data_IF_996501620938
#
_entry.id   IF_996501620938
#
_cell.length_a   1.000
_cell.length_b   1.000
_cell.length_c   1.000
_cell.angle_alpha   90.00
_cell.angle_beta   90.00
_cell.angle_gamma   90.00
#
_symmetry.space_group_name_H-M   'P 1'
#
loop_
_entity.id
_entity.type
_entity.pdbx_description
1 polymer ?
#
# COMPACT_ATOMS: atom_id res chain seq x y z
N UNK A 1 -27.77 -7.73 -4.13
CA UNK A 1 -25.98 -7.53 -3.50
C UNK A 1 -25.79 -7.55 -1.83
N UNK A 2 -26.91 -8.21 -1.03
CA UNK A 2 -26.51 -8.50 0.21
C UNK A 2 -26.36 -10.26 0.20
N UNK A 3 -26.87 -10.94 -0.48
CA UNK A 3 -27.06 -12.24 -0.99
C UNK A 3 -26.31 -12.82 -1.38
N UNK A 4 -25.88 -12.51 -2.69
CA UNK A 4 -24.45 -12.46 -3.07
C UNK A 4 -23.30 -12.13 -2.28
N UNK A 5 -23.34 -11.21 -1.72
CA UNK A 5 -21.60 -11.31 -0.78
C UNK A 5 -21.97 -12.25 0.46
N UNK A 6 -23.12 -12.99 1.02
CA UNK A 6 -23.38 -13.75 2.54
C UNK A 6 -22.97 -15.46 1.52
N UNK A 7 -23.33 -15.50 0.02
CA UNK A 7 -23.46 -16.60 -0.34
C UNK A 7 -21.81 -17.07 -0.74
N UNK A 8 -20.64 -15.73 -0.85
CA UNK A 8 -19.40 -15.60 -1.18
C UNK A 8 -18.60 -15.97 0.12
N UNK A 9 -19.12 -15.43 1.02
CA UNK A 9 -18.24 -15.51 2.53
C UNK A 9 -18.79 -16.77 2.89
N UNK A 10 -20.15 -17.61 2.62
CA UNK A 10 -19.86 -18.88 3.33
C UNK A 10 -19.02 -20.13 2.02
N UNK A 11 -18.79 -19.64 0.85
CA UNK A 11 -17.95 -20.41 -0.07
C UNK A 11 -16.25 -20.32 0.42
N UNK A 12 -16.12 -19.25 0.67
CA UNK A 12 -14.61 -18.98 1.08
C UNK A 12 -14.39 -19.61 2.49
N UNK A 13 -15.27 -19.57 3.48
CA UNK A 13 -15.30 -20.46 5.31
C UNK A 13 -15.19 -21.55 4.66
N UNK A 14 -15.95 -22.32 3.79
CA UNK A 14 -15.97 -23.57 3.18
C UNK A 14 -14.77 -24.26 2.77
N UNK A 15 -13.82 -23.57 1.68
CA UNK A 15 -12.66 -23.69 1.54
C UNK A 15 -11.54 -23.61 2.51
N UNK A 16 -11.54 -22.70 3.21
CA UNK A 16 -10.44 -22.26 4.52
C UNK A 16 -10.68 -23.51 5.69
N UNK A 17 -11.90 -23.85 5.58
CA UNK A 17 -11.75 -24.98 6.68
C UNK A 17 -11.13 -26.27 5.97
N UNK A 18 -11.53 -26.43 4.63
CA UNK A 18 -11.08 -27.73 3.65
C UNK A 18 -9.68 -27.97 3.81
N UNK A 19 -8.89 -26.57 3.68
CA UNK A 19 -7.74 -26.64 3.88
C UNK A 19 -6.70 -26.80 4.95
N UNK A 20 -7.46 -26.03 6.26
CA UNK A 20 -7.21 -26.92 7.32
C UNK A 20 -7.25 -28.56 7.66
N UNK A 21 -8.53 -28.97 6.92
CA UNK A 21 -8.65 -29.99 7.29
C UNK A 21 -7.65 -31.03 6.80
N UNK A 22 -7.21 -30.83 5.53
CA UNK A 22 -6.19 -31.65 5.28
C UNK A 22 -4.54 -32.02 5.99
N UNK A 23 -4.43 -33.04 6.27
CA UNK A 23 -3.19 -32.89 7.72
C UNK A 23 -1.79 -32.39 6.76
N UNK A 24 -1.91 -32.80 5.29
CA UNK A 24 -0.72 -32.87 4.74
C UNK A 24 -0.66 -31.18 3.97
N UNK A 25 -1.22 -30.66 3.98
CA UNK A 25 -1.56 -28.95 4.01
C UNK A 25 -0.71 -28.14 5.16
N UNK A 26 -1.64 -28.35 5.76
CA UNK A 26 -1.60 -27.80 7.15
C UNK A 26 -0.37 -27.95 7.81
N UNK A 27 0.63 -29.02 7.82
CA UNK A 27 1.64 -30.12 8.21
C UNK A 27 3.08 -29.16 7.46
N UNK A 28 2.41 -29.22 5.75
CA UNK A 28 3.52 -28.42 5.05
C UNK A 28 3.58 -26.97 5.67
N UNK A 29 2.54 -26.46 5.09
CA UNK A 29 2.46 -24.90 5.81
C UNK A 29 2.98 -24.29 7.02
N UNK A 30 3.03 -25.28 8.18
CA UNK A 30 3.62 -25.23 9.33
C UNK A 30 4.61 -25.09 9.06
N UNK A 31 5.62 -25.99 8.69
CA UNK A 31 6.84 -26.33 8.66
C UNK A 31 7.75 -25.01 7.56
N UNK A 32 7.27 -25.04 6.25
CA UNK A 32 7.48 -23.72 5.61
C UNK A 32 7.15 -22.16 6.52
N UNK A 33 5.89 -21.71 7.18
CA UNK A 33 6.33 -21.01 7.65
C UNK A 33 7.22 -20.79 9.08
N UNK A 34 7.65 -22.12 9.58
CA UNK A 34 8.70 -22.03 10.67
C UNK A 34 10.11 -21.55 9.77
N UNK A 35 9.91 -22.10 8.56
CA UNK A 35 11.61 -22.21 7.69
C UNK A 35 11.28 -20.34 6.78
N UNK A 36 10.35 -19.90 6.70
CA UNK A 36 9.90 -18.55 6.28
C UNK A 36 10.91 -17.73 7.50
N UNK A 37 10.58 -17.31 8.40
CA UNK A 37 10.70 -17.37 10.20
C UNK A 37 12.25 -17.00 10.11
N UNK A 38 12.75 -18.32 10.06
CA UNK A 38 14.09 -18.20 10.38
C UNK A 38 14.95 -18.07 9.30
N UNK A 39 14.24 -18.32 7.98
CA UNK A 39 14.83 -17.10 6.93
C UNK A 39 15.25 -15.66 6.62
N UNK A 40 13.96 -14.74 7.24
CA UNK A 40 14.19 -13.63 7.81
C UNK A 40 15.20 -13.49 8.84
N UNK A 41 14.96 -14.01 9.75
CA UNK A 41 16.06 -13.41 10.92
C UNK A 41 17.11 -13.17 10.26
N UNK A 42 17.87 -14.72 9.40
CA UNK A 42 19.37 -14.80 8.44
C UNK A 42 19.54 -13.79 7.43
N UNK A 43 17.85 -13.51 6.93
CA UNK A 43 18.24 -12.12 5.89
C UNK A 43 18.39 -11.35 6.44
N UNK A 44 17.68 -10.80 7.86
CA UNK A 44 17.66 -9.16 8.26
C UNK A 44 19.55 -9.02 9.02
N UNK A 45 19.69 -10.14 9.86
CA UNK A 45 21.02 -10.20 10.16
C UNK A 45 22.07 -10.20 9.03
N UNK A 46 22.01 -10.62 8.05
CA UNK A 46 22.85 -10.51 6.79
C UNK A 46 22.98 -8.96 6.25
N UNK A 47 21.60 -8.01 6.15
CA UNK A 47 21.83 -7.00 5.52
C UNK A 47 22.47 -5.98 6.76
N UNK A 48 22.13 -6.31 8.18
CA UNK A 48 22.68 -5.72 9.36
C UNK A 48 24.27 -5.71 8.99
N UNK A 49 24.65 -6.74 8.94
CA UNK A 49 26.51 -7.05 9.14
C UNK A 49 27.24 -6.67 7.68
N UNK A 50 26.30 -6.46 6.52
CA UNK A 50 26.38 -5.91 5.43
C UNK A 50 27.04 -4.42 5.28
N UNK A 51 26.19 -4.26 6.39
CA UNK A 51 25.82 -2.84 5.94
C UNK A 51 25.04 -2.32 4.50
N UNK A 52 24.04 -3.03 4.52
CA UNK A 52 23.09 -2.60 2.90
C UNK A 52 22.25 -1.90 3.87
N UNK A 53 22.25 -0.58 2.62
CA UNK A 53 21.49 0.67 2.79
C UNK A 53 20.57 0.74 1.51
N UNK A 54 19.40 1.39 1.45
CA UNK A 54 18.55 1.96 2.87
C UNK A 54 18.15 0.63 3.29
N UNK A 55 17.94 0.48 4.55
CA UNK A 55 17.03 -0.44 5.57
C UNK A 55 16.60 -0.23 6.45
N UNK A 56 15.78 -1.02 6.82
CA UNK A 56 14.32 -0.98 8.33
C UNK A 56 14.84 -1.65 9.36
N UNK A 57 14.69 -1.96 10.27
CA UNK A 57 14.67 -2.56 11.46
C UNK A 57 13.36 -3.69 11.04
N UNK A 58 13.89 -5.12 10.61
CA UNK A 58 13.24 -6.31 10.51
C UNK A 58 12.59 -7.03 11.65
N UNK A 59 12.51 -6.63 12.92
CA UNK A 59 12.47 -7.24 13.91
C UNK A 59 11.41 -7.84 14.42
N UNK A 60 10.65 -8.24 15.53
CA UNK A 60 9.27 -8.29 15.60
C UNK A 60 8.27 -7.63 15.96
N UNK A 61 7.51 -7.39 14.68
CA UNK A 61 6.42 -9.17 14.35
C UNK A 61 6.69 -9.42 13.01
N UNK A 62 7.48 -8.59 12.24
CA UNK A 62 7.85 -8.96 10.42
C UNK A 62 8.31 -9.86 9.65
N UNK A 63 8.86 -10.78 11.06
CA UNK A 63 8.97 -12.38 10.19
C UNK A 63 7.93 -13.02 10.64
N UNK A 64 6.91 -13.00 11.11
CA UNK A 64 5.66 -13.74 11.17
C UNK A 64 4.71 -13.02 10.62
N UNK A 65 4.59 -11.41 9.73
CA UNK A 65 4.07 -11.43 9.27
C UNK A 65 4.24 -11.73 7.86
N UNK A 66 5.42 -11.61 7.26
CA UNK A 66 5.97 -12.22 6.16
C UNK A 66 5.68 -13.68 5.98
N UNK A 67 6.50 -14.42 6.86
CA UNK A 67 5.85 -15.74 6.47
C UNK A 67 4.26 -15.77 6.91
N UNK A 68 3.40 -15.63 7.05
CA UNK A 68 1.94 -15.34 7.29
C UNK A 68 1.50 -15.27 5.55
N UNK A 69 1.93 -14.42 4.92
CA UNK A 69 1.69 -13.74 3.89
C UNK A 69 2.49 -14.52 2.78
N UNK A 70 3.46 -15.11 2.66
CA UNK A 70 4.12 -15.50 1.69
C UNK A 70 4.02 -17.24 1.81
N UNK A 71 3.59 -17.55 2.73
CA UNK A 71 3.13 -19.07 2.60
C UNK A 71 2.05 -19.48 2.90
N UNK A 72 1.59 -19.13 4.11
CA UNK A 72 0.14 -20.01 4.38
C UNK A 72 -1.15 -19.21 3.67
N UNK A 73 -0.61 -17.87 3.41
CA UNK A 73 -1.78 -17.34 2.05
C UNK A 73 -1.71 -17.35 1.06
N UNK A 74 -0.82 -17.69 0.47
CA UNK A 74 0.00 -17.72 -0.78
C UNK A 74 -0.66 -19.13 -0.77
N UNK A 75 -0.39 -19.92 -0.11
CA UNK A 75 -0.91 -21.80 -0.12
C UNK A 75 -2.35 -21.85 -0.05
N UNK A 76 -3.37 -21.38 0.10
CA UNK A 76 -4.35 -21.10 0.40
C UNK A 76 -4.99 -20.56 -0.44
N UNK A 77 -4.54 -19.19 -1.10
CA UNK A 77 -5.08 -18.41 -2.25
C UNK A 77 -5.05 -19.80 -3.33
N UNK A 78 -3.98 -20.51 -3.70
CA UNK A 78 -3.64 -21.15 -5.10
C UNK A 78 -4.79 -22.45 -4.64
N UNK A 79 -4.94 -22.75 -3.43
CA UNK A 79 -5.73 -23.88 -3.46
C UNK A 79 -7.20 -23.69 -3.60
N UNK A 80 -7.62 -22.35 -3.43
CA UNK A 80 -8.78 -21.70 -3.95
C UNK A 80 -8.94 -21.44 -5.23
N UNK A 81 -8.40 -21.24 -5.74
CA UNK A 81 -8.54 -21.07 -7.49
C UNK A 81 -8.64 -22.54 -8.04
N UNK A 82 -7.62 -23.35 -8.04
CA UNK A 82 -7.29 -24.39 -7.98
C UNK A 82 -9.11 -25.24 -8.12
N UNK A 83 -9.62 -24.83 -6.74
CA UNK A 83 -10.75 -25.38 -6.19
C UNK A 83 -11.96 -24.66 -7.63
N UNK A 84 -11.75 -23.53 -7.63
CA UNK A 84 -12.57 -22.40 -8.40
C UNK A 84 -12.68 -23.09 -10.12
N UNK A 85 -11.57 -23.40 -10.57
CA UNK A 85 -10.72 -23.61 -12.00
C UNK A 85 -12.28 -25.52 -11.95
N UNK A 86 -11.55 -26.33 -10.82
CA UNK A 86 -12.35 -27.46 -11.21
C UNK A 86 -14.07 -27.50 -11.16
N UNK A 87 -14.40 -26.29 -10.80
CA UNK A 87 -15.70 -25.95 -10.30
C UNK A 87 -16.33 -25.09 -11.90
N UNK A 88 -15.10 -25.28 -12.53
CA UNK A 88 -15.40 -23.89 -14.33
C UNK A 88 -16.31 -22.94 -13.98
N UNK A 89 -15.88 -22.22 -12.82
CA UNK A 89 -15.93 -20.98 -12.62
C UNK A 89 -15.86 -20.11 -13.50
N UNK A 90 -16.66 -19.21 -14.17
CA UNK A 90 -16.06 -18.60 -15.32
C UNK A 90 -15.19 -17.48 -15.66
N UNK A 91 -14.82 -16.41 -13.91
CA UNK A 91 -14.27 -15.77 -13.83
C UNK A 91 -13.54 -15.75 -12.40
N UNK A 92 -12.18 -15.56 -12.64
CA UNK A 92 -12.03 -15.79 -10.44
C UNK A 92 -10.85 -14.68 -11.05
N UNK A 93 -10.94 -14.13 -9.94
CA UNK A 93 -9.65 -12.78 -9.28
C UNK A 93 -9.54 -12.90 -8.24
N UNK A 94 -8.21 -13.15 -8.10
CA UNK A 94 -7.26 -13.15 -6.91
C UNK A 94 -6.31 -12.39 -6.85
N UNK A 95 -5.69 -12.04 -5.75
CA UNK A 95 -4.66 -10.95 -5.38
C UNK A 95 -3.81 -11.85 -4.28
N UNK A 96 -2.25 -11.56 -4.53
CA UNK A 96 -1.10 -12.23 -4.40
C UNK A 96 -0.50 -10.46 -3.35
N UNK A 97 -0.36 -10.96 -1.68
CA UNK A 97 -0.02 -9.51 -1.48
C UNK A 97 1.73 -9.94 -0.99
N UNK A 98 2.31 -11.03 -1.21
CA UNK A 98 3.59 -11.47 -0.39
C UNK A 98 4.59 -10.83 -1.08
N UNK A 99 4.99 -10.16 -2.29
CA UNK A 99 5.57 -9.15 -3.04
C UNK A 99 5.92 -8.08 -2.26
N UNK A 100 4.54 -7.64 -2.60
CA UNK A 100 4.34 -6.13 -1.64
C UNK A 100 5.00 -5.94 -0.33
N UNK A 101 4.57 -6.84 0.28
CA UNK A 101 4.95 -6.43 1.91
C UNK A 101 6.92 -6.70 2.01
N UNK A 102 6.85 -7.61 1.60
CA UNK A 102 8.48 -7.96 1.74
C UNK A 102 9.01 -6.80 0.40
N UNK A 103 8.68 -6.34 -0.45
CA UNK A 103 9.31 -4.97 -1.05
C UNK A 103 9.24 -3.82 -0.25
N UNK A 104 7.91 -3.60 0.58
CA UNK A 104 8.31 -2.40 1.95
C UNK A 104 9.20 -2.66 2.81
N UNK A 105 9.56 -3.51 3.37
CA UNK A 105 10.37 -3.87 3.94
C UNK A 105 11.74 -4.04 3.95
N UNK A 106 12.30 -4.76 2.90
CA UNK A 106 13.47 -5.34 2.16
C UNK A 106 14.18 -4.13 1.26
N UNK A 107 12.98 -3.49 0.44
CA UNK A 107 13.56 -2.91 -0.72
C UNK A 107 13.21 -3.78 -1.97
N UNK A 108 12.59 -3.40 -3.16
CA UNK A 108 11.85 -4.06 -4.01
C UNK A 108 12.84 -4.81 -5.39
N UNK A 109 14.27 -3.90 -5.31
CA UNK A 109 15.12 -4.64 -6.03
C UNK A 109 15.80 -5.57 -5.30
N UNK A 110 15.56 -5.94 -3.97
CA UNK A 110 16.61 -6.49 -3.00
C UNK A 110 16.35 -8.17 -3.26
N UNK A 111 17.03 -8.95 -3.21
CA UNK A 111 17.24 -10.42 -3.48
C UNK A 111 16.38 -10.84 -2.76
N UNK A 112 15.39 -10.72 -1.63
CA UNK A 112 14.90 -10.97 -0.84
C UNK A 112 13.04 -10.93 -1.50
N UNK A 113 12.98 -9.58 -1.87
CA UNK A 113 12.14 -9.67 -2.88
C UNK A 113 11.96 -10.02 -4.43
N UNK A 114 12.52 -10.40 -5.00
CA UNK A 114 13.21 -11.11 -6.12
C UNK A 114 12.63 -12.51 -5.62
N UNK A 115 12.85 -13.39 -4.96
CA UNK A 115 12.54 -14.63 -4.52
C UNK A 115 11.14 -14.84 -4.58
N UNK A 116 10.63 -13.76 -3.55
CA UNK A 116 9.01 -13.54 -4.20
C UNK A 116 8.40 -13.24 -6.02
N UNK A 117 8.93 -13.08 -6.35
CA UNK A 117 8.45 -12.81 -7.60
C UNK A 117 8.64 -14.34 -8.23
N UNK A 118 10.09 -15.42 -7.95
CA UNK A 118 10.53 -16.44 -8.05
C UNK A 118 8.88 -17.78 -7.57
N UNK A 119 8.52 -17.07 -6.43
CA UNK A 119 7.24 -18.30 -5.85
C UNK A 119 6.28 -17.76 -6.75
N UNK A 120 5.88 -16.60 -6.52
CA UNK A 120 4.87 -16.05 -7.70
C UNK A 120 5.04 -16.71 -9.43
N UNK A 121 5.82 -16.98 -9.46
CA UNK A 121 6.44 -17.91 -11.24
C UNK A 121 5.53 -19.14 -10.82
N UNK A 122 6.28 -20.21 -9.67
CA UNK A 122 6.03 -21.37 -9.34
C UNK A 122 4.81 -21.16 -8.94
N UNK A 123 3.99 -20.47 -8.21
CA UNK A 123 2.47 -20.20 -8.39
C UNK A 123 1.82 -20.66 -9.62
N UNK A 124 2.37 -19.62 -10.71
CA UNK A 124 1.47 -19.82 -12.38
C UNK A 124 1.41 -21.25 -12.94
N UNK A 125 2.90 -21.98 -12.33
CA UNK A 125 2.99 -22.92 -13.30
C UNK A 125 2.27 -24.11 -12.29
N UNK A 126 1.75 -23.96 -11.56
CA UNK A 126 0.64 -24.85 -10.63
C UNK A 126 -0.14 -24.68 -10.95
N UNK A 127 -0.90 -23.48 -11.07
CA UNK A 127 -2.26 -22.77 -11.78
C UNK A 127 -1.78 -23.20 -13.19
N UNK A 128 -1.52 -23.19 -13.85
CA UNK A 128 -1.17 -23.42 -15.45
C UNK A 128 -1.48 -25.01 -15.47
N UNK A 129 -1.10 -25.99 -15.22
CA UNK A 129 -0.86 -27.26 -14.70
C UNK A 129 -2.19 -27.77 -14.17
N UNK A 130 -3.01 -26.98 -13.18
CA UNK A 130 -4.06 -27.16 -12.94
C UNK A 130 -5.47 -26.64 -14.24
N UNK A 131 -4.95 -25.59 -14.93
CA UNK A 131 -5.90 -25.56 -16.16
C UNK A 131 -6.06 -26.31 -17.37
N UNK A 132 -4.70 -27.47 -17.08
CA UNK A 132 -5.12 -28.42 -18.41
C UNK A 132 -6.40 -29.17 -17.77
N UNK A 133 -6.26 -29.88 -16.88
CA UNK A 133 -7.95 -30.72 -16.39
C UNK A 133 -8.78 -30.04 -16.02
N UNK A 134 -8.81 -28.97 -16.17
CA UNK A 134 -10.21 -27.88 -15.82
C UNK A 134 -11.47 -28.10 -16.68
N UNK A 135 -12.56 -27.98 -16.77
CA UNK A 135 -13.61 -28.66 -17.52
C UNK A 135 -14.02 -27.11 -18.19
N UNK A 136 -13.41 -26.24 -18.55
CA UNK A 136 -13.15 -25.07 -19.02
C UNK A 136 -11.79 -24.64 -19.41
N UNK A 137 -11.50 -23.76 -20.29
CA UNK A 137 -10.15 -23.51 -21.06
C UNK A 137 -10.12 -22.05 -19.71
N UNK A 138 -8.90 -21.76 -19.57
CA UNK A 138 -8.45 -20.70 -18.43
C UNK A 138 -7.21 -20.13 -19.49
N UNK A 139 -7.66 -18.60 -18.97
CA UNK A 139 -6.44 -17.69 -19.71
C UNK A 139 -6.08 -17.04 -18.68
N UNK A 140 -4.81 -16.78 -18.60
CA UNK A 140 -4.27 -16.02 -17.18
C UNK A 140 -3.99 -14.43 -17.73
N UNK A 141 -4.09 -13.64 -16.67
CA UNK A 141 -4.01 -11.96 -17.14
C UNK A 141 -3.70 -11.68 -15.58
N UNK A 142 -2.43 -11.29 -15.77
CA UNK A 142 -1.41 -11.09 -14.37
C UNK A 142 -1.26 -8.98 -14.54
N UNK A 143 -1.82 -8.88 -13.62
CA UNK A 143 -1.66 -7.39 -13.43
C UNK A 143 -1.11 -6.67 -11.91
N UNK A 144 -0.06 -6.13 -12.20
CA UNK A 144 0.41 -5.16 -10.80
C UNK A 144 -0.46 -4.14 -10.51
N UNK A 145 -1.39 -3.61 -9.45
CA UNK A 145 -1.96 -2.66 -8.90
C UNK A 145 -0.68 -1.55 -9.15
N UNK A 146 0.15 -1.62 -8.97
CA UNK A 146 1.71 -0.23 -8.68
C UNK A 146 2.24 -1.05 -8.78
N UNK A 147 4.04 0.19 -9.50
CA UNK A 147 4.88 0.26 -9.19
C UNK A 147 5.80 0.33 -7.87
N UNK A 148 6.49 -0.04 -7.57
CA UNK A 148 7.35 0.24 -6.28
C UNK A 148 8.58 1.23 -6.41
N UNK A 149 9.13 2.29 -5.93
CA UNK A 149 10.51 2.92 -5.71
C UNK A 149 11.02 2.99 -4.23
N UNK A 150 12.18 2.74 -4.35
CA UNK A 150 13.06 2.56 -3.20
C UNK A 150 13.39 3.25 -2.81
N UNK A 151 13.81 3.70 -1.30
CA UNK A 151 14.60 5.11 -0.77
C UNK A 151 14.66 4.57 1.03
N UNK A 152 15.47 5.55 1.29
CA UNK A 152 15.40 5.66 3.05
C UNK A 152 14.63 6.85 3.31
N UNK A 153 13.77 6.29 4.30
CA UNK A 153 12.63 6.64 5.31
C UNK A 153 13.12 8.37 5.41
N UNK A 154 12.07 8.89 5.38
CA UNK A 154 12.19 10.76 5.44
C UNK A 154 13.14 10.77 6.88
N UNK A 155 12.51 9.96 8.32
CA UNK A 155 13.17 10.45 9.28
C UNK A 155 14.40 9.78 9.50
N UNK A 156 14.34 8.78 9.03
CA UNK A 156 16.21 8.16 8.93
C UNK A 156 17.21 9.12 8.24
N UNK A 157 17.13 9.53 6.73
CA UNK A 157 17.51 10.54 5.87
C UNK A 157 17.92 11.91 6.54
N UNK A 158 16.43 12.21 6.95
CA UNK A 158 16.46 13.63 7.78
C UNK A 158 16.82 13.97 9.23
N UNK A 159 16.54 13.61 10.35
CA UNK A 159 16.69 12.98 11.29
C UNK A 159 15.83 13.52 11.96
N UNK A 160 14.23 13.79 11.40
CA UNK A 160 13.09 14.54 11.81
C UNK A 160 11.80 13.98 10.93
N UNK A 161 10.83 13.72 11.82
CA UNK A 161 9.47 13.05 10.78
C UNK A 161 8.86 14.33 10.62
N UNK A 162 7.55 13.83 9.44
CA UNK A 162 7.03 14.77 8.51
C UNK A 162 6.06 15.55 9.71
N UNK A 163 5.39 15.19 10.71
CA UNK A 163 4.50 15.41 11.30
C UNK A 163 5.54 16.18 12.07
N UNK A 164 6.54 16.27 12.94
CA UNK A 164 7.02 16.71 14.05
C UNK A 164 8.28 17.82 12.95
N UNK A 165 8.76 17.76 11.54
CA UNK A 165 8.84 19.03 10.82
C UNK A 165 7.76 19.98 10.55
N UNK A 166 6.81 19.77 9.97
CA UNK A 166 5.15 20.36 10.26
C UNK A 166 5.02 21.41 11.45
N UNK A 167 4.94 20.69 12.59
CA UNK A 167 4.46 21.24 14.23
C UNK A 167 5.37 22.31 14.37
N UNK A 168 6.87 21.98 13.92
CA UNK A 168 7.81 22.59 14.22
C UNK A 168 7.99 24.45 13.47
N UNK A 169 7.06 24.31 12.15
CA UNK A 169 7.19 25.35 11.56
C UNK A 169 5.88 26.22 11.61
N UNK A 170 5.04 25.73 12.68
CA UNK A 170 4.03 26.14 13.04
C UNK A 170 3.74 27.06 14.64
N UNK A 171 2.94 28.29 14.19
CA UNK A 171 3.18 29.42 15.80
C UNK A 171 2.17 28.75 16.71
N UNK A 172 2.60 28.92 17.73
CA UNK A 172 1.63 28.40 18.85
C UNK A 172 2.12 27.06 19.50
N UNK A 173 1.56 26.41 20.89
CA UNK A 173 1.62 25.21 21.28
C UNK A 173 0.26 24.24 20.29
N UNK A 174 1.01 23.52 19.20
CA UNK A 174 0.01 23.17 18.03
C UNK A 174 0.34 21.16 18.87
N UNK A 175 -1.43 21.07 18.78
CA UNK A 175 -1.80 19.53 19.11
C UNK A 175 -1.61 18.89 18.44
N UNK A 176 -1.19 17.69 17.62
CA UNK A 176 -0.65 17.11 16.30
C UNK A 176 -0.78 15.56 16.20
N UNK A 177 -1.64 15.06 15.31
CA UNK A 177 -1.70 13.58 15.43
C UNK A 177 -0.86 13.17 14.22
N UNK A 178 -0.22 12.13 14.08
CA UNK A 178 0.18 11.45 13.10
C UNK A 178 -0.47 10.23 12.62
N UNK A 179 -1.29 10.51 11.65
CA UNK A 179 -1.88 9.24 11.01
C UNK A 179 -1.28 8.35 10.01
N UNK A 180 -0.01 8.18 9.99
CA UNK A 180 0.56 7.57 9.53
C UNK A 180 0.27 6.07 9.61
N UNK A 181 -0.20 4.99 8.46
CA UNK A 181 -0.49 3.51 8.75
C UNK A 181 1.07 2.92 8.17
N UNK A 182 1.34 2.26 9.59
CA UNK A 182 1.80 1.36 9.46
C UNK A 182 1.47 0.28 9.98
N UNK A 183 -0.02 0.37 9.14
CA UNK A 183 -1.16 -1.01 9.53
C UNK A 183 -1.42 -1.75 8.06
N UNK A 184 -0.84 -1.14 6.60
CA UNK A 184 -1.29 -1.87 5.53
C UNK A 184 -1.15 -3.35 5.64
N UNK A 185 -0.18 -3.66 5.91
CA UNK A 185 0.30 -5.18 5.79
C UNK A 185 -0.20 -6.04 6.87
N UNK A 186 -0.62 -5.43 7.70
CA UNK A 186 -1.73 -6.14 9.06
C UNK A 186 -3.08 -6.23 8.52
N UNK A 187 -3.51 -5.71 7.63
CA UNK A 187 -4.87 -5.61 7.16
C UNK A 187 -5.60 -7.53 6.15
N UNK A 188 -4.55 -7.85 5.67
CA UNK A 188 -5.38 -8.69 5.23
C UNK A 188 -4.90 -10.49 6.71
N UNK A 189 -4.24 -10.13 7.15
CA UNK A 189 -3.94 -10.79 7.94
C UNK A 189 -4.44 -10.88 9.06
N UNK A 190 -5.28 -9.25 9.83
CA UNK A 190 -6.13 -9.69 10.61
C UNK A 190 -7.81 -9.43 10.53
N UNK A 191 -7.89 -9.75 8.81
CA UNK A 191 -9.15 -10.16 8.33
C UNK A 191 -9.05 -11.78 8.19
N UNK A 192 -8.11 -12.46 7.82
CA UNK A 192 -7.85 -13.49 7.56
C UNK A 192 -8.01 -14.49 9.29
N UNK A 193 -7.43 -13.75 10.25
CA UNK A 193 -7.36 -14.24 11.72
C UNK A 193 -8.74 -14.05 12.11
N UNK A 194 -9.34 -13.17 11.94
CA UNK A 194 -10.77 -12.68 12.04
C UNK A 194 -11.62 -13.77 12.00
N UNK A 195 -11.64 -14.53 10.43
CA UNK A 195 -12.38 -15.14 9.70
C UNK A 195 -11.92 -16.81 10.72
N UNK A 196 -10.97 -16.73 10.55
CA UNK A 196 -10.46 -18.32 11.07
C UNK A 196 -11.10 -18.24 12.63
N UNK A 197 -11.07 -17.27 13.26
CA UNK A 197 -11.72 -17.30 14.72
C UNK A 197 -13.27 -17.25 14.55
N UNK A 198 -13.77 -17.13 13.64
CA UNK A 198 -15.31 -17.27 13.82
C UNK A 198 -15.34 -18.79 13.31
N UNK A 199 -14.70 -19.36 12.66
CA UNK A 199 -14.66 -20.68 11.69
C UNK A 199 -15.66 -21.87 13.11
N UNK A 200 -16.72 -22.70 12.78
CA UNK A 200 -17.57 -23.04 13.79
C UNK A 200 -16.26 -24.56 14.12
N UNK A 201 -16.40 -25.13 14.81
CA UNK A 201 -15.42 -26.44 15.56
C UNK A 201 -13.89 -26.46 16.56
N UNK A 202 -13.79 -27.15 16.43
CA UNK A 202 -12.68 -27.02 17.74
C UNK A 202 -11.55 -26.00 17.50
N UNK A 203 -10.84 -25.76 15.64
CA UNK A 203 -10.18 -25.05 14.83
C UNK A 203 -10.42 -23.27 15.35
N UNK A 204 -11.70 -23.07 15.31
CA UNK A 204 -11.95 -21.55 15.34
C UNK A 204 -12.10 -21.26 17.58
N UNK A 205 -12.15 -22.25 18.07
CA UNK A 205 -12.41 -22.30 19.17
C UNK A 205 -10.36 -22.00 19.67
N UNK A 206 -9.39 -22.80 19.04
CA UNK A 206 -8.34 -22.55 19.59
C UNK A 206 -7.72 -21.35 19.19
N UNK A 207 -7.95 -21.01 17.92
CA UNK A 207 -7.14 -19.45 17.24
C UNK A 207 -8.01 -18.19 18.28
N UNK A 208 -9.65 -18.55 18.09
CA UNK A 208 -10.00 -17.33 18.98
C UNK A 208 -9.98 -17.45 20.59
N UNK A 209 -8.88 -18.71 21.05
CA UNK A 209 -8.68 -18.45 22.38
C UNK A 209 -7.37 -17.89 22.31
N UNK A 210 -6.21 -18.12 21.15
CA UNK A 210 -4.94 -17.86 20.87
C UNK A 210 -4.81 -16.48 21.13
N UNK A 211 -6.07 -15.48 20.03
CA UNK A 211 -5.79 -14.27 19.80
C UNK A 211 -7.44 -13.66 20.85
N UNK A 212 -6.53 -13.76 22.10
CA UNK A 212 -8.48 -13.23 23.11
C UNK A 212 -7.88 -11.90 23.76
N UNK A 213 -6.17 -11.54 23.48
CA UNK A 213 -5.94 -10.57 24.06
C UNK A 213 -5.93 -9.66 22.77
N UNK A 214 -6.11 -9.90 21.61
CA UNK A 214 -5.62 -8.85 20.31
C UNK A 214 -7.04 -8.98 19.39
N UNK A 215 -8.37 -9.15 19.91
CA UNK A 215 -9.59 -9.26 19.87
C UNK A 215 -10.66 -8.52 20.01
N UNK A 216 -11.31 -7.48 19.67
CA UNK A 216 -12.20 -6.44 20.23
C UNK A 216 -13.32 -6.72 19.27
N UNK A 217 -14.79 -7.24 19.87
CA UNK A 217 -16.10 -6.67 19.32
C UNK A 217 -16.07 -8.30 17.84
N UNK A 218 -15.53 -9.07 18.65
CA UNK A 218 -14.96 -10.80 17.28
C UNK A 218 -14.31 -10.27 16.52
N UNK A 219 -13.16 -9.03 16.44
CA UNK A 219 -12.40 -8.63 15.20
C UNK A 219 -11.21 -8.62 15.58
N UNK A 220 -10.45 -9.30 15.19
CA UNK A 220 -8.45 -9.68 15.07
C UNK A 220 -7.91 -8.67 14.99
N UNK A 221 -7.24 -7.63 15.71
CA UNK A 221 -6.58 -6.38 15.45
C UNK A 221 -4.68 -7.15 15.72
N UNK A 222 -3.97 -7.61 14.94
CA UNK A 222 -2.27 -7.53 15.10
C UNK A 222 -1.97 -6.52 14.61
N UNK A 223 -0.55 -6.16 15.11
CA UNK A 223 0.12 -5.03 14.65
C UNK A 223 -0.95 -3.88 15.24
N UNK A 224 0.08 -2.93 15.90
CA UNK A 224 -0.29 -1.39 16.22
C UNK A 224 -1.52 -0.84 15.97
N UNK A 225 -2.84 -1.12 15.93
CA UNK A 225 -4.17 -0.43 15.70
C UNK A 225 -4.22 0.44 17.22
N UNK A 226 -3.72 -0.12 18.21
CA UNK A 226 -3.34 0.60 19.18
C UNK A 226 -2.46 1.41 19.04
N UNK A 227 -1.55 1.47 18.58
CA UNK A 227 -0.28 2.50 18.23
C UNK A 227 -1.16 3.93 17.68
N UNK A 228 -1.94 3.69 16.76
CA UNK A 228 -2.95 4.63 16.66
C UNK A 228 -3.49 5.20 17.67
N UNK A 229 -4.10 4.74 18.46
CA UNK A 229 -4.69 4.74 19.77
C UNK A 229 -3.80 4.94 20.84
N UNK A 230 -3.18 4.28 21.15
CA UNK A 230 -2.29 4.36 22.37
C UNK A 230 -0.54 5.45 22.03
N UNK A 231 -0.61 6.08 20.89
CA UNK A 231 0.09 7.17 20.13
C UNK A 231 -0.85 8.20 20.77
N UNK A 232 -1.85 8.33 20.48
CA UNK A 232 -3.26 9.33 20.66
C UNK A 232 -2.82 9.08 22.43
N UNK A 233 -3.28 8.14 23.03
CA UNK A 233 -3.22 7.35 24.43
C UNK A 233 -1.47 8.25 25.02
N UNK A 234 -0.62 7.64 24.82
CA UNK A 234 0.85 7.92 25.22
C UNK A 234 0.88 9.79 25.18
N UNK A 235 0.79 10.07 23.98
CA UNK A 235 0.48 11.42 24.33
C UNK A 235 -0.31 12.83 24.76
N UNK A 236 -1.72 12.01 25.10
CA UNK A 236 -2.57 12.65 25.47
C UNK A 236 -2.61 12.41 27.36
N UNK A 237 -1.51 11.95 27.67
CA UNK A 237 -1.49 11.90 29.53
C UNK A 237 -1.52 13.29 29.90
N UNK A 238 -1.59 14.22 28.64
CA UNK A 238 -1.59 15.65 29.60
C UNK A 238 -2.51 16.59 28.73
N UNK A 239 -3.62 15.94 27.79
CA UNK A 239 -4.72 16.44 27.36
C UNK A 239 -5.65 15.60 27.37
N UNK A 240 -7.31 16.61 27.68
CA UNK A 240 -8.48 15.63 28.02
C UNK A 240 -8.59 14.02 26.27
N UNK A 241 -9.16 12.95 27.08
CA UNK A 241 -9.61 12.29 25.91
C UNK A 241 -10.70 12.11 24.57
N UNK A 242 -11.05 13.42 24.91
CA UNK A 242 -11.82 13.86 23.76
C UNK A 242 -11.45 15.27 23.31
N UNK A 243 -10.94 16.06 22.70
CA UNK A 243 -10.31 16.86 22.29
C UNK A 243 -9.04 16.63 21.07
N UNK A 244 -10.03 16.81 19.76
CA UNK A 244 -9.64 16.77 18.43
C UNK A 244 -8.27 17.63 18.61
N UNK A 245 -7.41 16.77 17.60
CA UNK A 245 -5.91 17.48 17.64
C UNK A 245 -5.72 18.89 16.45
N UNK A 246 -5.50 20.09 16.45
CA UNK A 246 -5.10 20.87 15.76
C UNK A 246 -4.74 20.73 14.53
N UNK A 247 -3.77 19.86 14.10
CA UNK A 247 -3.26 19.10 13.18
C UNK A 247 -3.21 17.84 13.03
N UNK A 248 -3.49 17.16 11.81
CA UNK A 248 -3.38 15.73 11.45
C UNK A 248 -2.65 15.53 10.30
N UNK A 249 -1.49 14.37 10.46
CA UNK A 249 -0.81 14.87 9.10
C UNK A 249 -0.91 13.18 9.07
N UNK A 250 -1.03 12.89 7.91
CA UNK A 250 -1.72 11.36 7.21
C UNK A 250 -1.33 10.83 6.23
N UNK A 251 0.38 10.51 6.47
CA UNK A 251 1.18 9.91 5.29
C UNK A 251 1.05 8.36 4.58
N UNK A 252 0.99 7.92 3.43
CA UNK A 252 0.93 7.25 2.79
C UNK A 252 1.95 6.88 1.83
N UNK A 253 3.54 6.26 2.12
CA UNK A 253 4.28 6.46 1.26
C UNK A 253 5.58 7.46 1.33
N UNK A 254 5.85 7.50 0.16
CA UNK A 254 5.78 9.42 -0.06
C UNK A 254 5.31 10.62 -0.43
N UNK A 255 3.86 10.26 -0.09
CA UNK A 255 3.13 11.16 -0.28
C UNK A 255 2.35 11.39 1.60
N UNK A 256 2.08 12.53 1.39
CA UNK A 256 1.19 13.17 2.34
C UNK A 256 -0.09 13.80 2.40
N UNK A 257 -1.01 14.33 3.22
CA UNK A 257 -2.12 14.88 3.45
C UNK A 257 -1.42 15.74 4.95
N UNK A 258 -2.03 16.58 4.82
CA UNK A 258 -2.33 17.88 6.25
C UNK A 258 -3.52 18.23 6.00
N UNK A 259 -4.07 18.25 7.74
CA UNK A 259 -5.64 18.85 7.87
C UNK A 259 -5.48 19.72 8.98
N UNK A 260 -6.08 20.95 8.63
CA UNK A 260 -6.10 21.71 9.92
C UNK A 260 -7.39 21.13 11.02
N UNK A 261 -7.56 20.49 11.87
CA UNK A 261 -8.77 20.15 12.18
C UNK A 261 -10.26 21.09 12.74
N UNK A 262 -9.33 22.34 12.82
CA UNK A 262 -10.12 23.49 13.05
C UNK A 262 -11.13 24.52 12.60
N UNK A 263 -11.00 23.88 11.52
CA UNK A 263 -11.81 25.02 9.65
C UNK A 263 -12.18 23.64 9.39
N UNK A 264 -13.66 23.59 8.82
CA UNK A 264 -14.54 22.64 8.50
C UNK A 264 -14.20 22.71 6.85
N UNK A 265 -14.21 23.50 5.80
CA UNK A 265 -13.39 23.49 4.31
C UNK A 265 -11.85 23.63 4.72
N UNK A 266 -11.81 23.15 3.50
CA UNK A 266 -10.26 23.35 2.79
C UNK A 266 -9.71 24.29 3.25
N UNK A 267 -8.41 24.53 3.73
CA UNK A 267 -7.70 26.18 4.08
C UNK A 267 -7.10 26.36 2.93
N UNK A 268 -7.30 27.19 2.43
CA UNK A 268 -6.41 28.19 1.34
C UNK A 268 -5.18 28.96 1.70
N UNK A 269 -4.35 29.23 0.34
CA UNK A 269 -2.62 29.37 0.93
C UNK A 269 -2.83 30.21 1.80
N UNK A 270 -3.81 31.28 1.34
CA UNK A 270 -3.80 33.19 1.92
C UNK A 270 -4.22 32.21 3.45
N UNK A 271 -5.12 31.95 3.63
CA UNK A 271 -5.32 31.31 5.30
C UNK A 271 -4.64 30.26 5.91
N UNK A 272 -3.46 29.40 5.09
CA UNK A 272 -2.24 28.52 6.09
C UNK A 272 -1.10 29.90 6.12
N UNK A 273 -1.16 30.86 5.14
CA UNK A 273 0.26 32.21 5.33
C UNK A 273 -0.48 32.80 6.24
N UNK A 274 -1.57 33.24 6.75
CA UNK A 274 -1.85 34.03 7.63
C UNK A 274 -1.91 33.51 9.29
N UNK A 275 -2.38 32.20 9.46
CA UNK A 275 -2.12 31.26 10.53
C UNK A 275 -0.88 30.83 10.63
N UNK A 276 -0.15 30.47 10.23
CA UNK A 276 1.40 29.84 10.02
C UNK A 276 2.30 30.56 8.94
N UNK A 277 2.62 31.95 9.03
CA UNK A 277 3.23 32.13 8.06
C UNK A 277 4.54 31.81 7.55
N UNK A 278 5.34 31.07 8.44
CA UNK A 278 6.92 30.38 7.79
C UNK A 278 6.52 28.72 7.39
N UNK A 279 4.75 27.98 7.60
CA UNK A 279 4.71 26.51 7.53
C UNK A 279 4.89 26.52 6.06
N UNK A 280 4.09 27.09 4.98
CA UNK A 280 4.66 26.57 3.40
C UNK A 280 5.81 26.91 3.18
N UNK A 281 6.75 27.87 3.36
CA UNK A 281 8.13 27.84 3.09
C UNK A 281 8.87 27.33 3.75
N UNK A 282 9.10 27.06 4.90
CA UNK A 282 9.23 25.77 5.64
C UNK A 282 9.70 24.74 4.93
N UNK A 283 8.31 24.40 4.56
CA UNK A 283 8.14 22.58 3.83
C UNK A 283 9.16 22.75 2.84
N UNK A 284 8.93 24.02 1.91
CA UNK A 284 9.01 24.09 0.65
C UNK A 284 10.79 23.77 0.81
N UNK A 285 11.22 24.42 1.63
CA UNK A 285 13.07 24.83 1.74
C UNK A 285 13.35 23.38 2.33
N UNK A 286 12.46 22.48 3.02
CA UNK A 286 12.84 21.53 3.40
C UNK A 286 13.43 20.61 2.25
N UNK A 287 14.67 19.94 2.45
CA UNK A 287 15.35 19.27 0.81
C UNK A 287 14.52 17.83 0.64
N UNK A 288 14.03 17.55 1.98
CA UNK A 288 12.89 16.16 1.54
C UNK A 288 12.05 16.18 1.17
N UNK A 289 11.49 17.42 0.70
CA UNK A 289 9.99 18.18 0.20
C UNK A 289 10.41 18.55 -1.27
N UNK A 290 9.42 17.58 -2.04
CA UNK A 290 9.85 17.08 -3.72
C UNK A 290 8.69 18.36 -3.50
N UNK A 291 7.74 18.60 -3.61
CA UNK A 291 6.40 19.76 -3.79
C UNK A 291 5.44 19.77 -2.68
N UNK A 292 4.68 20.74 -2.74
CA UNK A 292 3.26 20.90 -1.83
C UNK A 292 2.18 21.01 -3.64
N UNK A 293 0.64 20.82 -3.17
CA UNK A 293 0.07 21.23 -3.73
C UNK A 293 -0.82 21.84 -2.49
N UNK A 294 -1.05 23.08 -2.76
CA UNK A 294 -2.28 24.09 -1.92
C UNK A 294 -3.47 24.61 -3.07
N UNK A 295 -4.31 25.20 -2.22
CA UNK A 295 -5.30 25.68 -3.19
C UNK A 295 -5.45 27.40 -2.83
N UNK A 296 -5.06 28.02 -3.80
CA UNK A 296 -5.24 29.51 -3.80
C UNK A 296 -6.48 30.30 -3.99
N UNK A 297 -7.11 31.16 -3.18
CA UNK A 297 -8.13 31.94 -3.14
C UNK A 297 -8.32 32.47 -4.84
N UNK A 298 -7.06 33.57 -5.77
CA UNK A 298 -6.54 34.48 -6.31
C UNK A 298 -6.26 33.07 -7.56
N UNK A 299 -5.47 31.84 -7.35
CA UNK A 299 -5.07 31.04 -8.40
C UNK A 299 -6.09 29.71 -8.46
N UNK A 300 -6.61 29.35 -7.15
CA UNK A 300 -6.48 27.87 -7.92
C UNK A 300 -5.74 27.40 -7.13
N UNK A 301 -5.69 26.13 -7.54
CA UNK A 301 -4.54 24.58 -7.07
C UNK A 301 -2.89 25.31 -7.46
N UNK A 302 -1.99 25.64 -7.23
CA UNK A 302 -0.78 25.48 -7.47
C UNK A 302 -0.16 24.38 -6.72
N UNK A 303 1.00 24.00 -7.00
CA UNK A 303 1.73 23.06 -7.10
C UNK A 303 3.19 23.73 -6.71
N UNK A 304 3.90 23.77 -5.98
CA UNK A 304 4.91 24.99 -4.97
C UNK A 304 5.66 23.96 -4.60
N UNK A 305 6.97 24.03 -4.97
CA UNK A 305 8.48 23.55 -5.03
C UNK A 305 9.37 24.74 -4.45
N UNK A 306 10.70 24.26 -3.92
CA UNK A 306 12.05 25.02 -3.56
C UNK A 306 12.26 26.46 -4.99
N UNK A 307 12.28 25.73 -5.63
CA UNK A 307 12.58 26.92 -7.08
C UNK A 307 11.38 27.10 -7.96
N UNK A 308 10.16 27.04 -7.88
CA UNK A 308 9.18 27.57 -8.90
C UNK A 308 7.80 26.90 -8.12
N UNK A 309 6.44 27.65 -9.02
CA UNK A 309 5.49 27.60 -8.62
C UNK A 309 4.64 26.75 -10.04
N UNK A 310 3.59 25.75 -10.62
CA UNK A 310 3.16 25.51 -11.53
C UNK A 310 1.83 25.80 -10.94
N UNK A 311 0.79 26.30 -11.92
CA UNK A 311 -0.49 26.79 -11.70
C UNK A 311 -1.20 25.46 -12.44
N UNK A 312 -2.20 24.60 -12.04
CA UNK A 312 -3.11 23.87 -12.12
C UNK A 312 -3.83 23.92 -13.41
N UNK A 313 -4.63 25.43 -12.94
CA UNK A 313 -5.73 25.80 -13.52
C UNK A 313 -5.33 26.26 -15.64
N UNK A 314 -4.33 26.84 -15.59
CA UNK A 314 -3.74 28.20 -16.66
C UNK A 314 -2.50 27.07 -17.32
N UNK A 315 -2.10 25.97 -16.75
CA UNK A 315 -0.34 25.63 -16.65
C UNK A 315 0.42 26.64 -16.29
N UNK A 316 0.65 27.87 -16.56
CA UNK A 316 1.43 28.81 -15.95
C UNK A 316 2.64 28.33 -15.19
N UNK A 317 4.21 28.38 -15.60
CA UNK A 317 4.80 28.32 -14.49
C UNK A 317 6.01 29.33 -14.27
N UNK A 318 6.35 29.36 -12.99
CA UNK A 318 7.00 30.52 -12.29
C UNK A 318 8.54 30.08 -12.14
N UNK A 319 9.36 30.40 -12.25
CA UNK A 319 10.71 29.68 -12.23
C UNK A 319 10.98 28.31 -12.73
N UNK A 320 11.66 26.85 -11.67
CA UNK A 320 11.77 26.12 -12.45
C UNK A 320 10.45 24.80 -12.31
N UNK A 321 9.62 24.16 -13.49
CA UNK A 321 8.60 23.46 -13.24
C UNK A 321 8.91 22.43 -12.25
N UNK A 322 7.78 22.64 -10.97
CA UNK A 322 8.49 21.10 -10.02
C UNK A 322 8.05 19.69 -10.60
N UNK A 323 6.81 19.42 -11.23
CA UNK A 323 6.87 18.47 -11.87
C UNK A 323 7.67 18.00 -13.07
N UNK A 324 8.77 18.43 -13.06
CA UNK A 324 9.71 18.52 -14.59
C UNK A 324 10.20 17.00 -14.58
N UNK A 325 9.76 16.27 -13.67
CA UNK A 325 11.04 15.02 -13.03
C UNK A 325 10.18 13.66 -13.08
N UNK A 326 8.06 14.43 -12.84
CA UNK A 326 7.34 13.19 -13.02
C UNK A 326 7.04 12.62 -14.27
N UNK A 327 5.94 11.59 -14.87
CA UNK A 327 4.83 11.26 -15.49
C UNK A 327 4.68 12.73 -16.22
N UNK A 328 4.37 12.89 -17.30
CA UNK A 328 3.58 13.68 -18.32
C UNK A 328 2.02 13.32 -17.86
N UNK A 329 1.47 12.49 -17.17
CA UNK A 329 -0.03 12.57 -16.60
C UNK A 329 0.11 12.79 -15.04
N UNK A 330 1.06 13.43 -14.55
CA UNK A 330 1.05 13.82 -13.10
C UNK A 330 0.09 15.21 -13.10
N UNK A 331 0.20 16.51 -13.69
CA UNK A 331 -0.96 17.40 -13.66
C UNK A 331 -1.66 16.84 -13.76
N UNK A 332 -2.46 16.20 -14.65
CA UNK A 332 -4.31 15.65 -14.81
C UNK A 332 -4.47 14.94 -13.47
N UNK A 333 -3.65 14.27 -12.71
CA UNK A 333 -3.54 13.19 -11.98
C UNK A 333 -3.61 14.34 -10.61
N UNK A 334 -3.11 14.82 -10.65
CA UNK A 334 -2.91 16.33 -9.68
C UNK A 334 -4.19 17.12 -9.81
N UNK A 335 -4.46 17.22 -10.63
CA UNK A 335 -5.90 18.20 -11.00
C UNK A 335 -7.43 17.27 -11.08
N UNK A 336 -7.03 16.15 -11.16
CA UNK A 336 -8.29 15.54 -10.36
C UNK A 336 -8.20 15.33 -9.09
N UNK A 337 -7.15 14.87 -8.12
CA UNK A 337 -6.73 14.78 -6.94
C UNK A 337 -7.00 16.10 -6.22
N UNK A 338 -7.03 17.02 -6.70
CA UNK A 338 -7.27 18.45 -6.19
C UNK A 338 -9.05 18.65 -6.12
N UNK A 339 -9.68 17.91 -7.09
CA UNK A 339 -11.03 17.82 -6.81
C UNK A 339 -11.99 17.01 -6.14
N UNK A 340 -10.96 16.02 -5.41
CA UNK A 340 -11.44 14.93 -4.60
C UNK A 340 -11.98 15.89 -2.79
N UNK A 341 -13.35 15.75 -2.80
CA UNK A 341 -13.61 16.51 -1.50
C UNK A 341 -13.04 16.50 -0.29
N UNK A 342 -12.62 15.27 -0.16
CA UNK A 342 -11.70 14.77 1.06
C UNK A 342 -10.14 15.14 1.03
N UNK A 343 -9.40 15.54 0.09
CA UNK A 343 -8.10 15.88 0.21
C UNK A 343 -7.49 16.51 0.91
N UNK A 344 -6.51 16.70 1.57
CA UNK A 344 -6.23 17.84 2.81
C UNK A 344 -5.51 19.39 2.38
N UNK A 345 -5.91 20.18 3.18
CA UNK A 345 -5.44 21.45 3.09
C UNK A 345 -3.88 21.77 2.43
N UNK A 346 -2.98 20.70 3.02
CA UNK A 346 -1.68 20.76 1.99
C UNK A 346 -1.41 19.13 1.90
N UNK A 347 -1.55 18.85 0.48
CA UNK A 347 -0.69 17.89 -0.45
C UNK A 347 0.40 17.47 -0.58
N UNK A 348 1.23 16.96 0.09
CA UNK A 348 2.91 16.94 -0.16
C UNK A 348 3.62 15.53 -0.81
N UNK A 349 4.42 15.83 -1.56
CA UNK A 349 5.36 14.78 -2.22
C UNK A 349 6.54 14.58 -1.76
N UNK A 350 7.31 13.85 -1.27
CA UNK A 350 8.94 13.92 -0.58
C UNK A 350 9.72 14.23 -1.70
N UNK A 351 10.70 14.55 -1.90
CA UNK A 351 11.82 14.24 -2.86
C UNK A 351 11.72 13.25 -3.59
N UNK A 352 12.14 13.15 -4.64
CA UNK A 352 12.67 12.42 -6.17
C UNK A 352 14.29 12.28 -6.20
N UNK A 353 14.79 11.94 -6.35
CA UNK A 353 16.23 11.98 -7.02
C UNK A 353 16.18 11.35 -8.45
N UNK A 354 16.56 11.81 -9.52
CA UNK A 354 16.11 10.97 -10.32
C UNK A 354 17.66 10.33 -10.96
N UNK A 355 18.88 10.50 -10.34
CA UNK A 355 20.02 9.87 -10.52
C UNK A 355 20.37 8.53 -10.05
N UNK A 356 18.94 8.55 -8.66
CA UNK A 356 19.57 7.29 -8.06
C UNK A 356 17.77 6.30 -8.19
N UNK A 357 16.86 6.94 -8.58
CA UNK A 357 15.63 6.69 -8.88
C UNK A 357 14.74 6.50 -7.18
N UNK A 358 15.19 7.34 -6.53
CA UNK A 358 15.15 7.17 -5.21
C UNK A 358 14.04 8.31 -4.53
N UNK A 359 13.34 8.10 -3.80
CA UNK A 359 12.53 9.00 -2.94
C UNK A 359 13.05 8.76 -1.38
N UNK A 360 12.02 9.47 -0.68
CA UNK A 360 12.33 9.70 0.98
C UNK A 360 10.96 9.21 1.90
N UNK A 361 10.12 8.45 1.82
CA UNK A 361 9.19 7.87 1.74
C UNK A 361 8.92 8.01 3.79
N UNK A 362 7.94 9.09 3.92
CA UNK A 362 7.41 9.50 5.81
C UNK A 362 7.19 8.38 6.68
N UNK A 363 6.73 7.15 6.14
CA UNK A 363 6.53 6.12 6.68
C UNK A 363 7.54 5.22 6.65
N UNK A 364 8.04 4.59 7.80
CA UNK A 364 9.41 3.80 8.13
C UNK A 364 9.13 2.13 6.92
N UNK A 365 9.49 3.19 5.96
CA UNK A 365 9.63 1.57 4.80
C UNK A 365 10.75 1.68 3.53
N UNK A 366 11.07 0.85 3.23
CA UNK A 366 12.27 1.07 2.32
C UNK A 366 11.70 1.12 0.73
N UNK A 367 10.97 0.49 0.34
CA UNK A 367 9.94 0.33 -0.86
C UNK A 367 8.56 1.00 -0.45
N UNK A 368 8.21 2.19 -1.43
CA UNK A 368 7.19 2.61 -1.22
C UNK A 368 6.52 2.95 -2.21
N UNK A 369 5.28 3.15 -2.51
CA UNK A 369 4.13 3.59 -3.89
C UNK A 369 3.02 4.05 -3.27
N UNK A 370 2.21 4.68 -4.46
CA UNK A 370 0.80 5.43 -3.58
C UNK A 370 1.63 6.72 -4.31
N UNK A 371 2.77 7.22 -4.12
CA UNK A 371 3.25 8.98 -4.30
C UNK A 371 3.59 8.80 -5.68
N UNK A 372 4.78 9.70 -5.60
CA UNK A 372 5.17 10.06 -7.12
C UNK A 372 6.18 9.92 -7.53
N UNK A 373 7.17 9.49 -8.16
CA UNK A 373 8.69 9.61 -8.52
C UNK A 373 8.99 8.00 -8.73
N UNK A 374 10.05 8.15 -9.29
CA UNK A 374 10.88 6.52 -9.62
C UNK A 374 9.31 5.59 -10.51
N UNK A 375 9.25 4.27 -10.05
CA UNK A 375 8.93 3.17 -10.89
C UNK A 375 7.39 3.01 -10.14
N UNK A 376 6.77 4.07 -9.14
CA UNK A 376 5.86 3.17 -8.35
C UNK A 376 4.61 3.50 -8.75
N UNK A 377 4.97 4.64 -10.09
CA UNK A 377 3.63 4.86 -10.68
C UNK A 377 3.46 3.84 -12.57
N UNK A 378 4.46 2.76 -12.53
CA UNK A 378 4.40 2.28 -13.25
C UNK A 378 4.19 0.44 -13.24
N UNK A 379 2.44 0.68 -13.29
CA UNK A 379 2.27 -1.06 -13.20
C UNK A 379 2.66 -1.70 -14.52
N UNK A 380 2.63 -3.11 -14.45
CA UNK A 380 2.22 -3.91 -15.85
C UNK A 380 0.92 -4.82 -16.04
N UNK A 381 0.81 -4.58 -17.01
CA UNK A 381 -0.07 -6.35 -17.55
C UNK A 381 0.53 -7.34 -18.66
N UNK A 382 0.04 -8.34 -17.77
CA UNK A 382 0.25 -9.37 -18.69
C UNK A 382 -0.53 -10.14 -19.23
N UNK A 383 -0.70 -10.78 -20.21
CA UNK A 383 -1.70 -11.38 -21.16
C UNK A 383 -0.96 -11.98 -22.18
N UNK A 384 -2.35 -13.12 -22.58
CA UNK A 384 -1.80 -14.30 -23.31
C UNK A 384 -1.78 -13.29 -24.89
N UNK A 385 -1.24 -14.04 -25.90
CA UNK A 385 -0.22 -13.44 -27.11
C UNK A 385 -1.45 -13.14 -28.06
N UNK A 386 -2.59 -14.45 -27.46
CA UNK A 386 -3.93 -14.86 -28.50
C UNK A 386 -4.98 -13.75 -28.44
N UNK A 387 -4.55 -12.56 -27.12
CA UNK A 387 -5.47 -11.40 -26.80
C UNK A 387 -4.65 -10.13 -27.40
N UNK A 388 -3.65 -10.19 -27.98
CA UNK A 388 -2.52 -8.82 -28.69
C UNK A 388 -3.72 -8.15 -29.64
N UNK A 389 -3.37 -7.42 -29.62
CA UNK A 389 -3.62 -6.59 -31.14
C UNK A 389 -2.95 -6.24 -31.97
N UNK A 390 -2.74 -5.52 -33.35
CA UNK A 390 -2.00 -5.35 -33.96
C UNK A 390 -1.24 -4.02 -33.28
N UNK A 391 -1.81 -3.18 -32.65
CA UNK A 391 -0.80 -1.93 -32.07
C UNK A 391 -0.48 -2.58 -30.54
N UNK A 392 0.65 -2.84 -30.14
CA UNK A 392 1.24 -3.71 -29.14
C UNK A 392 1.79 -2.34 -28.08
N UNK A 393 1.99 -0.88 -28.20
CA UNK A 393 2.80 -0.63 -28.02
C UNK A 393 1.73 1.23 -26.91
N UNK A 394 0.61 0.46 -26.81
CA UNK A 394 -0.40 1.37 -26.19
C UNK A 394 -0.36 1.69 -24.42
N UNK A 395 0.12 2.28 -23.93
CA UNK A 395 0.13 2.14 -22.22
C UNK A 395 -1.24 2.56 -22.01
N UNK A 396 -1.09 2.01 -21.19
CA UNK A 396 -2.65 2.16 -20.16
C UNK A 396 -2.88 2.39 -19.09
N UNK A 397 -3.15 4.10 -19.18
CA UNK A 397 -3.29 4.92 -18.00
C UNK A 397 -4.16 4.14 -17.46
N UNK A 398 -4.11 4.37 -16.10
CA UNK A 398 -5.10 4.24 -14.80
C UNK A 398 -5.75 3.20 -15.07
N UNK A 399 -6.08 2.73 -14.00
CA UNK A 399 -7.21 1.76 -13.62
C UNK A 399 -8.50 1.28 -14.42
N UNK A 400 -9.12 2.36 -14.81
CA UNK A 400 -10.88 2.55 -15.94
C UNK A 400 -9.82 1.60 -17.10
N UNK A 401 -8.77 2.31 -17.52
CA UNK A 401 -8.50 2.07 -18.79
C UNK A 401 -7.71 0.16 -18.94
N UNK A 402 -7.44 -0.10 -17.56
CA UNK A 402 -6.90 -1.50 -17.50
C UNK A 402 -8.20 -2.55 -17.62
N UNK A 403 -9.45 -1.37 -17.07
CA UNK A 403 -10.72 -2.40 -16.60
C UNK A 403 -11.00 -2.77 -17.98
N UNK A 404 -11.29 -1.92 -18.50
CA UNK A 404 -12.17 -1.64 -20.36
C UNK A 404 -11.05 -2.48 -21.36
N UNK A 405 -10.25 -2.94 -21.33
CA UNK A 405 -8.62 -3.94 -21.55
C UNK A 405 -8.94 -5.04 -21.18
N UNK A 406 -9.45 -5.53 -19.83
CA UNK A 406 -9.76 -6.81 -19.35
C UNK A 406 -10.96 -6.81 -19.70
N UNK A 407 -11.61 -6.12 -20.23
CA UNK A 407 -13.54 -6.55 -20.51
C UNK A 407 -13.12 -6.83 -22.23
N UNK A 408 -12.08 -6.07 -23.28
CA UNK A 408 -12.29 -6.64 -24.05
C UNK A 408 -11.54 -7.79 -24.21
N UNK A 409 -10.78 -8.19 -23.20
CA UNK A 409 -10.12 -9.57 -23.35
C UNK A 409 -11.07 -10.53 -23.29
N UNK A 410 -11.98 -10.10 -22.45
CA UNK A 410 -13.15 -11.04 -21.10
C UNK A 410 -13.95 -11.64 -23.10
N UNK A 411 -14.55 -10.49 -23.69
CA UNK A 411 -15.74 -10.91 -25.01
C UNK A 411 -14.31 -11.63 -25.66
N UNK A 412 -13.45 -11.32 -26.43
CA UNK A 412 -12.56 -11.82 -27.16
C UNK A 412 -12.18 -13.54 -26.61
N UNK A 413 -12.04 -13.98 -25.36
CA UNK A 413 -12.29 -15.21 -24.90
C UNK A 413 -13.00 -15.73 -25.08
N UNK A 414 -14.20 -15.56 -25.15
CA UNK A 414 -15.52 -15.85 -25.57
C UNK A 414 -15.96 -16.72 -27.21
N UNK A 415 -15.41 -15.83 -27.86
CA UNK A 415 -15.08 -16.00 -29.19
C UNK A 415 -14.04 -16.68 -29.89
N UNK A 416 -13.07 -17.37 -29.01
CA UNK A 416 -12.30 -18.49 -29.20
C UNK A 416 -12.66 -19.75 -28.73
N UNK A 417 -13.65 -19.78 -27.92
CA UNK A 417 -14.71 -21.15 -27.10
C UNK A 417 -15.80 -21.04 -27.62
#
# INVERSE_FOLDING_TARGET
NSQLAKEGQGLQMKSFSMFLYNPYNLTRGIAQFITAVIVEYFQARRQRVRDVKPRISRGMPFPFLKASTTTIMRDMVVDLIIGEMGRGTPIIYADYLGYDEVAHHAGPERPESKDQLDRVDRMMRSLSRAAEDAPRPYHFILVSDHGQTQGAPFEDRYGIGLEELTRSLMEGDVSSLDASNDVEGWGPINTFLTEASRTPGTSGKIVSRALRSESRDGTVGLGDVDAVHKGAEKKSSETDEDEIPDLIVAASGNLANIYFTEVRERVSLEGIAKMHPDLLPGLVRHEGIGFIMVRSEEHGPLVISRNGVRNLEDDRIEGEDPLRWYSEHTVQNLRELDSYQHIGDIFIISMYDPSTEEVAPFEHQVGSHGGLGGLQTKGFVMYPSAFATEDKTVDLVGAPEVNRKIHEWMDRAKELY
#
